data_IF_742974422336
#
_entry.id   IF_742974422336
#
_cell.length_a   1.000
_cell.length_b   1.000
_cell.length_c   1.000
_cell.angle_alpha   90.00
_cell.angle_beta   90.00
_cell.angle_gamma   90.00
#
_symmetry.space_group_name_H-M   'P 1'
#
loop_
_entity.id
_entity.type
_entity.pdbx_description
1 polymer ?
#
# COMPACT_ATOMS: atom_id res chain seq x y z
N UNK A 1 -9.41 -44.14 18.79
CA UNK A 1 -7.66 -44.61 19.05
C UNK A 1 -7.37 -44.46 17.71
N UNK A 2 -7.33 -42.70 17.20
CA UNK A 2 -6.29 -42.44 16.38
C UNK A 2 -6.20 -41.35 16.17
N UNK A 3 -4.71 -41.29 17.26
CA UNK A 3 -4.73 -39.69 17.49
C UNK A 3 -3.13 -39.65 17.00
N UNK A 4 -2.54 -38.67 16.15
CA UNK A 4 -1.12 -37.99 16.49
C UNK A 4 -0.46 -38.70 14.98
N UNK A 5 -0.93 -37.87 13.66
CA UNK A 5 0.01 -38.39 12.56
C UNK A 5 -0.37 -36.83 11.97
N UNK A 6 -0.47 -35.59 12.11
CA UNK A 6 -0.65 -34.36 11.67
C UNK A 6 -0.07 -33.10 11.89
N UNK A 7 1.12 -33.43 13.02
CA UNK A 7 2.13 -32.56 13.58
C UNK A 7 3.66 -32.54 13.11
N UNK A 8 4.09 -33.34 13.13
CA UNK A 8 5.60 -34.33 11.53
C UNK A 8 5.59 -33.59 10.78
N UNK A 9 5.00 -32.84 9.80
CA UNK A 9 4.93 -32.44 8.63
C UNK A 9 5.30 -30.53 8.40
N UNK A 10 5.45 -30.34 9.69
CA UNK A 10 5.13 -28.46 9.61
C UNK A 10 7.06 -28.28 9.88
N UNK A 11 7.79 -29.90 10.01
CA UNK A 11 9.21 -29.25 10.27
C UNK A 11 10.13 -29.99 9.29
N UNK A 12 9.70 -30.75 7.99
CA UNK A 12 10.20 -30.82 6.88
C UNK A 12 9.64 -30.45 6.20
N UNK A 13 9.21 -28.90 5.76
CA UNK A 13 9.03 -27.89 5.10
C UNK A 13 10.21 -26.72 4.80
N UNK A 14 11.28 -27.03 5.97
CA UNK A 14 12.30 -25.80 6.30
C UNK A 14 13.69 -26.52 5.19
N UNK A 15 13.88 -27.10 4.61
CA UNK A 15 14.83 -27.42 3.82
C UNK A 15 15.02 -27.51 2.35
N UNK A 16 13.63 -27.21 1.94
CA UNK A 16 13.80 -27.40 -0.09
C UNK A 16 13.56 -25.79 -0.50
N UNK A 17 13.74 -24.63 0.20
CA UNK A 17 13.75 -23.41 -0.73
C UNK A 17 15.06 -22.90 -0.12
N UNK A 18 16.18 -23.30 -0.41
CA UNK A 18 17.31 -23.23 -0.49
C UNK A 18 18.54 -22.67 -1.75
N UNK A 19 17.74 -23.30 -2.98
CA UNK A 19 18.08 -23.47 -4.06
C UNK A 19 17.29 -22.68 -5.41
N UNK A 20 17.17 -21.37 -4.80
CA UNK A 20 16.76 -20.08 -6.05
C UNK A 20 17.16 -18.72 -5.11
N UNK A 21 18.13 -18.75 -4.53
CA UNK A 21 18.56 -17.65 -3.53
C UNK A 21 19.40 -16.45 -3.75
N UNK A 22 18.95 -14.79 -4.78
CA UNK A 22 19.37 -14.08 -4.13
C UNK A 22 18.55 -13.02 -3.93
N UNK A 23 17.55 -12.85 -3.82
CA UNK A 23 16.59 -11.79 -3.76
C UNK A 23 15.15 -12.34 -2.28
N UNK A 24 15.21 -13.37 -1.76
CA UNK A 24 14.61 -13.36 -0.64
C UNK A 24 15.12 -13.21 0.95
N UNK A 25 16.19 -12.91 0.67
CA UNK A 25 17.00 -13.12 1.78
C UNK A 25 16.70 -11.66 3.13
N UNK A 26 15.83 -10.79 2.71
CA UNK A 26 15.52 -9.47 3.44
C UNK A 26 14.14 -9.17 4.24
N UNK A 27 13.30 -9.99 3.64
CA UNK A 27 11.97 -9.44 4.52
C UNK A 27 12.01 -9.82 6.09
N UNK A 28 11.02 -9.39 6.75
CA UNK A 28 10.45 -9.09 8.06
C UNK A 28 9.52 -10.60 7.67
N UNK A 29 9.32 -10.94 8.68
CA UNK A 29 8.03 -12.21 8.88
C UNK A 29 7.19 -11.49 8.83
N UNK A 30 6.60 -10.42 9.12
CA UNK A 30 5.39 -9.62 8.84
C UNK A 30 5.19 -8.91 7.39
N UNK A 31 6.59 -8.73 6.50
CA UNK A 31 6.88 -8.42 5.22
C UNK A 31 6.25 -9.82 4.37
N UNK A 32 7.06 -10.65 4.93
CA UNK A 32 6.91 -12.34 4.39
C UNK A 32 5.16 -12.94 4.10
N UNK A 33 4.80 -12.23 5.22
CA UNK A 33 2.97 -12.82 5.48
C UNK A 33 2.23 -11.91 4.44
N UNK A 34 2.80 -10.82 4.32
CA UNK A 34 2.20 -9.91 3.24
C UNK A 34 2.42 -10.03 2.03
N UNK A 35 3.24 -10.67 1.29
CA UNK A 35 3.78 -11.08 0.12
C UNK A 35 3.03 -12.24 -0.34
N UNK A 36 2.90 -13.43 0.53
CA UNK A 36 2.35 -14.48 0.43
C UNK A 36 1.11 -14.25 0.12
N UNK A 37 0.23 -13.47 1.04
CA UNK A 37 -0.97 -12.86 0.94
C UNK A 37 -1.49 -12.49 -0.01
N UNK A 38 -0.64 -11.22 -0.63
CA UNK A 38 -0.16 -10.95 -2.02
C UNK A 38 -0.21 -11.55 -3.18
N UNK A 39 0.46 -13.05 -3.34
CA UNK A 39 -0.05 -13.86 -4.01
C UNK A 39 -1.42 -14.68 -4.86
N UNK A 40 -2.34 -14.30 -3.98
CA UNK A 40 -3.61 -14.88 -3.46
C UNK A 40 -3.22 -16.29 -3.42
N UNK A 41 -2.93 -16.90 -2.09
CA UNK A 41 -3.26 -18.21 -2.08
C UNK A 41 -4.57 -18.13 -1.77
N UNK A 42 -5.55 -19.45 -1.56
CA UNK A 42 -6.91 -19.46 -1.31
C UNK A 42 -7.21 -19.23 -0.26
N UNK A 43 -8.22 -18.58 0.48
CA UNK A 43 -8.94 -18.06 1.20
C UNK A 43 -8.73 -18.68 2.91
N UNK A 44 -8.36 -20.10 3.50
CA UNK A 44 -7.68 -20.89 4.31
C UNK A 44 -6.54 -19.64 4.68
N UNK A 45 -6.04 -19.53 3.90
CA UNK A 45 -4.49 -18.77 4.18
C UNK A 45 -4.61 -17.70 4.88
N UNK A 46 -5.25 -16.29 4.39
CA UNK A 46 -5.53 -15.26 4.74
C UNK A 46 -5.90 -15.12 6.09
N UNK A 47 -6.78 -16.17 6.51
CA UNK A 47 -7.22 -16.50 7.82
C UNK A 47 -5.86 -17.01 8.85
N UNK A 48 -5.34 -17.89 8.06
CA UNK A 48 -4.48 -18.31 9.11
C UNK A 48 -3.24 -17.20 9.42
N UNK A 49 -2.82 -16.09 8.57
CA UNK A 49 -2.09 -15.37 8.52
C UNK A 49 -2.43 -14.56 9.30
N UNK A 50 -3.92 -14.12 9.22
CA UNK A 50 -4.44 -12.86 10.71
C UNK A 50 -3.95 -13.60 11.59
N UNK A 51 -4.37 -14.88 12.02
CA UNK A 51 -4.06 -15.70 13.68
C UNK A 51 -2.69 -15.63 13.88
N UNK A 52 -1.86 -15.43 13.12
CA UNK A 52 -0.16 -15.85 13.06
C UNK A 52 0.20 -14.32 13.46
N UNK A 53 -0.10 -12.99 12.84
CA UNK A 53 -0.16 -12.05 12.98
C UNK A 53 -0.06 -11.05 13.60
N UNK A 54 -1.60 -11.48 14.42
CA UNK A 54 -2.57 -10.85 15.02
C UNK A 54 -3.17 -9.58 14.70
N UNK A 55 -2.84 -9.57 13.34
CA UNK A 55 -3.10 -7.85 12.53
C UNK A 55 -4.61 -7.76 12.21
N UNK A 56 -5.28 -6.71 12.53
CA UNK A 56 -6.39 -6.43 12.27
C UNK A 56 -7.21 -6.97 10.96
N UNK A 57 -8.01 -7.81 10.37
CA UNK A 57 -8.48 -8.08 9.11
C UNK A 57 -8.28 -7.21 8.21
N UNK A 58 -9.10 -6.01 8.45
CA UNK A 58 -9.16 -5.04 7.42
C UNK A 58 -7.90 -4.25 7.60
N UNK A 59 -6.79 -3.65 8.76
CA UNK A 59 -5.19 -3.39 8.11
C UNK A 59 -4.93 -4.24 7.70
N UNK A 60 -4.66 -5.91 7.99
CA UNK A 60 -3.77 -6.50 6.82
C UNK A 60 -4.33 -6.69 5.56
N UNK A 61 -5.39 -6.82 5.40
CA UNK A 61 -6.12 -6.22 3.34
C UNK A 61 -5.24 -5.18 3.10
N UNK A 62 -5.53 -4.08 4.04
CA UNK A 62 -4.82 -2.54 3.57
C UNK A 62 -3.14 -2.96 2.95
N UNK A 63 -2.50 -4.12 3.89
CA UNK A 63 -1.22 -4.19 3.84
C UNK A 63 -0.93 -4.51 2.49
N UNK A 64 -1.57 -5.96 1.83
CA UNK A 64 -1.66 -6.87 0.70
C UNK A 64 -2.02 -5.96 -0.17
N UNK A 65 -2.88 -5.13 -0.13
CA UNK A 65 -3.24 -3.88 -0.99
C UNK A 65 -2.40 -3.03 -1.80
N UNK A 66 -1.47 -2.56 0.20
CA UNK A 66 0.16 -1.74 -0.86
C UNK A 66 0.91 -2.57 -1.12
N UNK A 67 1.06 -3.98 -0.81
CA UNK A 67 1.87 -4.72 -1.58
C UNK A 67 1.84 -4.79 -2.89
N UNK A 68 0.59 -5.13 -3.31
CA UNK A 68 0.42 -5.50 -5.26
C UNK A 68 0.53 -4.24 -5.52
N UNK A 69 0.39 -3.14 -5.11
CA UNK A 69 0.50 -1.75 -6.14
C UNK A 69 2.00 -0.85 -6.08
N UNK A 70 2.79 -1.70 -5.14
CA UNK A 70 4.28 -0.92 -4.23
C UNK A 70 5.07 -2.07 -4.06
N UNK A 71 5.04 -3.08 -3.79
CA UNK A 71 5.80 -4.17 -3.70
C UNK A 71 6.22 -3.75 -1.81
N UNK A 72 6.83 -4.26 -1.10
CA UNK A 72 7.63 -4.07 0.07
C UNK A 72 7.92 -1.99 0.12
N UNK A 73 8.04 -1.45 -0.53
CA UNK A 73 8.21 -0.14 -0.63
C UNK A 73 6.66 0.46 -0.82
N UNK A 74 5.69 0.04 -1.20
CA UNK A 74 4.09 0.66 -0.74
C UNK A 74 3.83 0.01 0.45
N UNK A 75 4.34 -1.36 1.03
CA UNK A 75 3.74 -1.21 2.92
C UNK A 75 4.94 -0.78 3.01
N UNK A 76 6.08 -0.48 3.34
CA UNK A 76 6.81 0.42 4.50
C UNK A 76 5.73 2.28 4.03
N UNK A 77 5.44 2.38 2.64
CA UNK A 77 4.70 3.83 2.95
C UNK A 77 2.93 3.80 3.36
N UNK A 78 2.90 2.66 3.24
CA UNK A 78 1.32 2.63 4.02
C UNK A 78 1.56 2.90 5.67
N UNK A 79 2.37 1.96 6.04
CA UNK A 79 2.90 2.23 7.53
C UNK A 79 3.85 3.03 8.62
N UNK A 80 4.23 3.96 7.80
CA UNK A 80 5.79 4.57 7.93
C UNK A 80 5.18 5.97 7.50
N UNK A 81 4.82 6.61 7.81
CA UNK A 81 4.69 8.08 7.63
C UNK A 81 6.42 8.67 7.65
N UNK A 82 6.74 9.50 6.62
CA UNK A 82 8.05 10.24 6.82
C UNK A 82 7.96 11.33 6.85
N UNK A 83 8.59 12.22 6.88
CA UNK A 83 9.20 13.77 6.71
C UNK A 83 10.03 13.69 5.32
N UNK A 84 9.89 14.03 4.14
CA UNK A 84 10.83 13.82 2.84
C UNK A 84 11.41 15.41 2.68
N UNK A 85 12.11 15.57 2.04
CA UNK A 85 12.47 16.93 1.74
C UNK A 85 11.69 17.83 1.37
N UNK A 86 11.51 19.18 1.83
CA UNK A 86 10.38 20.15 1.54
C UNK A 86 9.99 20.59 -0.19
N UNK A 87 11.38 20.84 -0.42
CA UNK A 87 11.45 21.16 -1.93
C UNK A 87 11.05 20.50 -2.60
N UNK A 88 10.37 19.09 -2.62
CA UNK A 88 10.30 18.20 -3.40
C UNK A 88 8.75 17.94 -3.15
N UNK A 89 8.23 18.39 -1.75
CA UNK A 89 6.99 18.89 -1.32
C UNK A 89 6.23 19.86 -2.11
N UNK A 90 6.63 21.03 -2.33
CA UNK A 90 6.57 21.96 -2.15
C UNK A 90 6.55 22.12 -4.60
N UNK A 91 7.23 21.28 -5.06
CA UNK A 91 7.45 21.37 -6.37
C UNK A 91 5.96 20.51 -6.62
N UNK A 92 6.29 19.61 -5.84
CA UNK A 92 4.76 18.61 -6.10
C UNK A 92 3.10 19.32 -5.93
N UNK A 93 3.02 20.18 -4.54
CA UNK A 93 1.82 20.66 -4.56
C UNK A 93 1.81 21.84 -5.81
N UNK A 94 2.71 22.55 -6.06
CA UNK A 94 3.11 23.73 -7.55
C UNK A 94 2.11 22.72 -8.54
N UNK A 95 2.71 21.65 -8.82
CA UNK A 95 2.41 20.99 -10.29
C UNK A 95 0.56 20.23 -9.76
N UNK A 96 0.23 19.77 -8.65
CA UNK A 96 -0.87 19.63 -8.41
C UNK A 96 -1.71 20.79 -8.82
N UNK A 97 -0.87 21.84 -7.90
CA UNK A 97 -2.70 23.17 -7.61
C UNK A 97 -2.52 23.29 -9.63
N UNK A 98 -1.48 23.40 -10.53
CA UNK A 98 -2.02 23.91 -11.83
C UNK A 98 -3.00 22.96 -12.28
N UNK A 99 -2.48 21.55 -12.14
CA UNK A 99 -3.60 20.23 -12.84
C UNK A 99 -5.40 20.45 -12.28
N UNK A 100 -5.07 20.56 -10.49
CA UNK A 100 -6.78 20.63 -10.31
C UNK A 100 -7.11 21.91 -10.78
N UNK A 101 -6.42 23.03 -11.38
CA UNK A 101 -7.23 24.14 -11.53
C UNK A 101 -7.88 23.70 -13.05
N UNK A 102 -7.37 23.16 -14.03
CA UNK A 102 -7.46 22.77 -15.10
C UNK A 102 -8.74 21.38 -15.25
N UNK A 103 -8.67 20.41 -13.97
CA UNK A 103 -9.89 19.36 -13.52
C UNK A 103 -11.33 19.93 -13.32
N UNK A 104 -11.05 20.99 -12.45
CA UNK A 104 -11.92 21.47 -11.55
C UNK A 104 -12.72 22.50 -12.11
N UNK A 105 -14.01 22.73 -11.72
CA UNK A 105 -14.66 23.80 -11.81
C UNK A 105 -14.26 25.06 -10.74
N UNK A 106 -14.59 24.41 -9.66
CA UNK A 106 -14.71 25.39 -8.62
C UNK A 106 -12.98 24.89 -7.76
N UNK A 107 -12.44 25.54 -6.56
CA UNK A 107 -11.17 25.52 -6.12
C UNK A 107 -11.01 24.11 -5.04
N UNK A 108 -9.90 23.61 -5.63
CA UNK A 108 -9.72 22.34 -4.90
C UNK A 108 -8.57 22.55 -3.77
N UNK A 109 -8.98 22.19 -2.11
CA UNK A 109 -8.72 22.04 -0.98
C UNK A 109 -7.44 21.41 -0.98
N UNK A 110 -5.95 21.22 -1.17
CA UNK A 110 -4.56 20.90 -1.17
C UNK A 110 -4.13 20.62 0.09
N UNK A 111 -4.03 19.93 1.26
CA UNK A 111 -3.71 19.89 2.54
C UNK A 111 -2.30 18.66 2.82
N UNK A 112 -1.00 19.54 2.89
CA UNK A 112 0.22 18.90 3.24
C UNK A 112 0.28 18.22 4.53
N UNK A 113 1.00 17.37 4.93
CA UNK A 113 1.42 16.50 6.00
C UNK A 113 2.46 15.50 5.75
N UNK A 114 3.68 15.97 6.48
CA UNK A 114 4.83 14.98 6.11
C UNK A 114 4.96 14.46 4.72
N UNK A 115 4.92 13.56 4.14
CA UNK A 115 4.79 13.26 2.88
C UNK A 115 3.62 12.78 2.10
N UNK A 116 2.40 13.20 2.99
CA UNK A 116 0.84 13.29 2.09
C UNK A 116 0.61 14.35 1.97
N UNK A 117 0.40 14.32 0.57
CA UNK A 117 -0.84 15.45 -0.18
C UNK A 117 -2.40 14.65 -0.09
N UNK A 118 -3.24 15.47 0.74
CA UNK A 118 -4.39 15.00 0.57
C UNK A 118 -5.62 16.28 0.47
N UNK A 119 -6.80 15.92 -0.42
CA UNK A 119 -7.17 16.15 -1.12
C UNK A 119 -8.98 15.68 -0.58
N UNK A 120 -9.48 16.56 1.00
CA UNK A 120 -10.09 15.61 1.45
C UNK A 120 -11.57 15.62 1.03
N UNK A 121 -11.70 16.60 -0.40
CA UNK A 121 -12.97 16.90 -0.97
C UNK A 121 -13.37 15.44 -1.63
N UNK A 122 -12.37 15.16 -2.48
CA UNK A 122 -12.36 14.20 -3.42
C UNK A 122 -11.92 12.91 -2.69
N UNK A 123 -11.69 12.70 -1.41
CA UNK A 123 -11.12 11.27 -0.85
C UNK A 123 -10.11 10.59 -1.45
N UNK A 124 -8.99 11.71 -2.00
CA UNK A 124 -7.67 11.55 -2.48
C UNK A 124 -6.60 11.85 -0.99
N UNK A 125 -5.18 11.10 -1.64
CA UNK A 125 -4.32 10.92 -0.93
C UNK A 125 -2.85 10.74 -1.53
N UNK A 126 -2.33 11.19 -1.75
CA UNK A 126 -0.77 11.01 -2.84
C UNK A 126 -0.08 10.80 -1.46
N UNK A 127 0.70 9.54 -1.34
CA UNK A 127 1.73 9.29 -0.14
C UNK A 127 3.56 9.73 -0.99
N UNK A 128 4.26 10.57 -0.97
CA UNK A 128 5.55 10.17 -1.67
C UNK A 128 6.51 8.86 -0.56
N UNK A 129 7.03 7.95 -1.53
CA UNK A 129 7.74 6.84 -0.89
C UNK A 129 9.40 7.42 -0.84
N UNK A 130 9.95 6.64 0.03
CA UNK A 130 11.46 7.01 0.03
C UNK A 130 12.32 6.48 -1.35
N UNK A 131 11.65 6.15 -2.73
CA UNK A 131 11.67 5.92 -3.59
C UNK A 131 11.40 6.89 -4.52
N UNK A 132 11.35 7.88 -4.05
CA UNK A 132 10.94 8.99 -4.75
C UNK A 132 9.56 8.80 -5.89
N UNK A 133 8.41 8.00 -5.34
CA UNK A 133 7.49 7.52 -5.96
C UNK A 133 6.17 7.93 -5.22
N UNK A 134 5.10 8.42 -5.98
CA UNK A 134 3.54 8.48 -5.36
C UNK A 134 2.98 7.45 -5.39
N UNK A 135 2.36 7.18 -4.46
CA UNK A 135 1.51 6.56 -3.83
C UNK A 135 0.17 6.92 -3.90
N UNK A 136 -0.81 6.48 -4.86
CA UNK A 136 -2.30 6.95 -4.61
C UNK A 136 -2.82 6.01 -3.96
N UNK A 137 -4.23 6.96 -2.85
CA UNK A 137 -4.65 6.14 -2.09
C UNK A 137 -6.30 6.98 -2.07
N UNK A 138 -7.44 6.23 -1.94
CA UNK A 138 -8.79 6.82 -1.75
C UNK A 138 -9.32 6.29 -0.24
N UNK A 139 -10.13 7.23 0.20
CA UNK A 139 -10.87 7.35 1.41
C UNK A 139 -12.25 6.71 1.13
N UNK A 140 -12.41 5.70 1.86
CA UNK A 140 -13.58 4.71 2.07
C UNK A 140 -14.57 5.28 2.24
N UNK A 141 -15.92 5.01 2.71
CA UNK A 141 -16.87 5.21 3.41
C UNK A 141 -16.61 5.17 5.11
N UNK A 142 -16.55 4.28 5.42
CA UNK A 142 -15.80 4.50 6.93
C UNK A 142 -14.37 5.21 7.45
N UNK A 143 -13.88 6.26 6.27
CA UNK A 143 -12.99 7.06 6.42
C UNK A 143 -11.58 6.39 6.68
N UNK A 144 -11.37 4.59 5.80
CA UNK A 144 -10.03 4.27 6.02
C UNK A 144 -9.31 5.00 4.51
N UNK A 145 -7.92 4.93 4.48
CA UNK A 145 -7.65 5.29 2.91
C UNK A 145 -6.77 3.76 2.72
N UNK A 146 -7.05 3.47 1.49
CA UNK A 146 -6.70 2.04 0.75
C UNK A 146 -6.15 2.56 -0.46
N UNK A 147 -4.63 1.88 -0.54
CA UNK A 147 -4.13 1.87 -1.70
C UNK A 147 -4.70 1.60 -3.22
N UNK A 148 -4.83 2.78 -4.02
CA UNK A 148 -5.79 2.72 -5.27
C UNK A 148 -5.45 2.25 -6.45
N UNK A 149 -4.28 2.96 -6.76
CA UNK A 149 -3.21 2.22 -7.92
C UNK A 149 -1.86 1.86 -8.10
N UNK A 150 -1.29 1.86 -9.13
CA UNK A 150 0.34 1.31 -9.17
C UNK A 150 0.57 2.75 -8.21
N UNK A 151 2.54 3.14 -7.74
CA UNK A 151 2.92 4.32 -7.92
C UNK A 151 3.33 4.98 -9.11
N UNK A 152 3.86 6.00 -8.90
CA UNK A 152 4.00 6.77 -10.39
C UNK A 152 5.39 7.72 -9.54
N UNK A 153 6.68 8.05 -10.40
CA UNK A 153 7.34 8.94 -10.52
C UNK A 153 6.57 10.09 -9.86
N UNK A 154 6.06 10.70 -10.96
CA UNK A 154 4.69 11.54 -11.38
C UNK A 154 3.79 11.87 -10.42
N UNK A 155 3.92 13.28 -9.48
CA UNK A 155 2.48 13.47 -8.48
C UNK A 155 1.09 13.68 -9.47
N UNK A 156 1.30 13.66 -11.15
CA UNK A 156 0.49 14.40 -11.73
C UNK A 156 -0.36 13.17 -12.10
N UNK A 157 0.61 12.12 -12.66
CA UNK A 157 -0.10 11.07 -13.57
C UNK A 157 -0.44 10.00 -12.05
N UNK A 158 0.04 10.23 -10.97
CA UNK A 158 -0.35 9.46 -9.81
C UNK A 158 -1.82 9.76 -8.89
N UNK A 159 -1.76 11.41 -9.48
CA UNK A 159 -3.26 11.91 -9.20
C UNK A 159 -4.28 11.52 -10.22
N UNK A 160 -3.94 12.11 -11.44
CA UNK A 160 -4.97 11.29 -12.29
C UNK A 160 -5.45 10.00 -12.38
N UNK A 161 -4.54 8.91 -12.14
CA UNK A 161 -5.13 7.77 -11.82
C UNK A 161 -6.65 7.51 -11.21
N UNK A 162 -6.38 7.99 -10.36
CA UNK A 162 -7.68 7.93 -8.89
C UNK A 162 -8.31 9.09 -9.21
N UNK A 163 -8.57 9.98 -9.87
CA UNK A 163 -9.39 10.70 -10.03
C UNK A 163 -11.14 10.38 -10.76
N UNK A 164 -10.19 9.90 -11.76
CA UNK A 164 -11.49 9.24 -12.86
C UNK A 164 -12.44 8.02 -11.78
N UNK A 165 -11.76 7.53 -10.73
CA UNK A 165 -12.40 6.83 -9.82
C UNK A 165 -13.40 7.33 -8.80
N UNK A 166 -13.15 8.68 -9.02
CA UNK A 166 -13.89 9.38 -7.67
C UNK A 166 -14.60 10.31 -8.37
N UNK A 167 -14.77 10.88 -9.98
CA UNK A 167 -15.90 11.60 -10.49
C UNK A 167 -17.39 10.90 -10.48
N UNK A 168 -18.50 10.96 -9.64
CA UNK A 168 -19.60 11.06 -10.12
C UNK A 168 -19.69 11.52 -11.26
N UNK A 169 -20.64 10.26 -12.01
CA UNK A 169 -21.28 10.33 -13.83
C UNK A 169 -22.26 11.23 -13.07
#
# INVERSE_FOLDING_TARGET
MIRNTAVREVRQARRACIVQTETCLHLTQHQDAVRIAASSPGPEWFHNLIQNTGAKPTAFARLVRAWRHGGPTGLTVAEQPRTPDPAVMAAARTALAMTLAEMAADPVPLRAWRNRLTLPGQGIQLRLGPDARWYPYLRDDDGEWWPAAPADTDPVAALTSVWQQRSPT
#
